data_IF_670651395004
#
_entry.id   IF_670651395004
#
_cell.length_a   1.000
_cell.length_b   1.000
_cell.length_c   1.000
_cell.angle_alpha   90.00
_cell.angle_beta   90.00
_cell.angle_gamma   90.00
#
_symmetry.space_group_name_H-M   'P 1'
#
loop_
_entity.id
_entity.type
_entity.pdbx_description
1 polymer ?
#
# COMPACT_ATOMS: atom_id res chain seq x y z
N UNK A 1 -19.09 -19.15 24.79
CA UNK A 1 -20.53 -19.16 23.99
C UNK A 1 -20.49 -17.67 23.96
N UNK A 2 -20.82 -17.05 22.68
CA UNK A 2 -21.68 -16.02 22.26
C UNK A 2 -22.67 -15.53 22.42
N UNK A 3 -22.90 -14.21 23.10
CA UNK A 3 -23.88 -14.20 22.88
C UNK A 3 -23.97 -13.09 21.95
N UNK A 4 -24.16 -13.15 20.43
CA UNK A 4 -24.41 -12.10 19.25
C UNK A 4 -25.06 -12.71 18.35
N UNK A 5 -25.64 -12.45 17.07
CA UNK A 5 -27.16 -12.16 16.35
C UNK A 5 -27.00 -13.69 15.92
N UNK A 6 -25.89 -14.96 15.96
CA UNK A 6 -26.13 -16.01 15.38
C UNK A 6 -24.77 -16.40 16.41
N UNK A 7 -25.84 -17.09 17.69
CA UNK A 7 -25.19 -18.02 18.68
C UNK A 7 -24.55 -19.42 17.83
N UNK A 8 -22.88 -19.00 18.33
CA UNK A 8 -21.95 -20.47 18.44
C UNK A 8 -21.03 -20.14 17.35
N UNK A 9 -21.11 -18.88 16.38
CA UNK A 9 -20.37 -18.33 15.55
C UNK A 9 -18.68 -18.28 16.10
N UNK A 10 -17.30 -18.75 15.24
CA UNK A 10 -15.98 -18.02 16.02
C UNK A 10 -15.68 -17.08 15.08
N UNK A 11 -15.18 -16.03 15.46
CA UNK A 11 -14.66 -14.95 15.05
C UNK A 11 -13.38 -15.01 14.82
N UNK A 12 -12.28 -14.78 14.11
CA UNK A 12 -11.04 -14.11 14.28
C UNK A 12 -10.76 -12.71 14.23
N UNK A 13 -10.33 -12.51 15.74
CA UNK A 13 -9.77 -10.74 15.47
C UNK A 13 -8.28 -10.69 16.47
N UNK A 14 -7.76 -10.05 16.14
CA UNK A 14 -6.40 -9.04 16.81
C UNK A 14 -6.77 -8.13 17.90
N UNK A 15 -6.72 -8.25 18.99
CA UNK A 15 -7.00 -7.04 20.37
C UNK A 15 -5.61 -6.27 20.57
N UNK A 16 -6.41 -4.85 20.44
CA UNK A 16 -5.33 -3.91 20.69
C UNK A 16 -5.72 -2.99 22.15
N UNK A 17 -4.90 -3.40 23.34
CA UNK A 17 -5.26 -2.50 24.69
C UNK A 17 -4.20 -1.15 24.52
N UNK A 18 -5.03 -0.57 24.36
CA UNK A 18 -4.29 0.71 25.48
C UNK A 18 -5.52 1.54 26.21
N UNK A 19 -4.56 2.82 26.92
CA UNK A 19 -5.50 3.90 28.03
C UNK A 19 -6.23 4.28 26.80
N UNK A 20 -7.61 4.33 27.56
CA UNK A 20 -8.81 5.00 27.12
C UNK A 20 -8.67 6.75 26.70
N UNK A 21 -7.83 7.53 27.56
CA UNK A 21 -7.16 8.64 27.48
C UNK A 21 -6.58 8.85 26.73
N UNK A 22 -5.74 7.64 25.46
CA UNK A 22 -4.70 7.99 24.70
C UNK A 22 -4.92 8.60 23.78
N UNK A 23 -4.28 9.51 22.76
CA UNK A 23 -4.72 10.00 21.40
C UNK A 23 -4.29 8.89 20.37
N UNK A 24 -4.13 7.80 20.65
CA UNK A 24 -4.51 6.41 20.09
C UNK A 24 -5.76 6.05 20.14
N UNK A 25 -6.60 6.35 21.20
CA UNK A 25 -7.64 5.45 21.29
C UNK A 25 -9.17 6.04 19.90
N UNK A 26 -9.40 4.73 19.48
CA UNK A 26 -10.66 5.80 18.49
C UNK A 26 -11.75 6.22 19.05
N UNK A 27 -12.23 6.83 18.27
CA UNK A 27 -13.29 7.65 18.51
C UNK A 27 -14.35 6.45 17.72
N UNK A 28 -15.46 6.35 18.30
CA UNK A 28 -16.29 5.22 17.80
C UNK A 28 -17.40 6.21 16.79
N UNK A 29 -17.53 5.71 15.46
CA UNK A 29 -18.66 6.39 14.72
C UNK A 29 -20.53 6.04 15.42
N UNK A 30 -20.29 4.80 16.12
CA UNK A 30 -21.35 4.78 16.03
C UNK A 30 -21.28 3.85 18.14
N UNK A 31 -22.22 4.15 19.16
CA UNK A 31 -21.98 3.58 20.53
C UNK A 31 -21.50 4.99 21.59
N UNK A 32 -19.94 3.62 22.13
CA UNK A 32 -19.22 4.37 23.00
C UNK A 32 -18.26 4.10 23.32
N UNK A 33 -16.91 4.89 23.39
CA UNK A 33 -15.74 4.89 23.53
C UNK A 33 -15.26 3.93 24.59
N UNK A 34 -13.89 3.10 24.77
CA UNK A 34 -12.90 2.84 25.76
C UNK A 34 -13.65 3.32 26.75
N UNK A 35 -13.24 2.77 28.37
CA UNK A 35 -13.65 3.14 29.48
C UNK A 35 -12.56 2.16 30.12
N UNK A 36 -11.55 2.71 31.39
CA UNK A 36 -11.24 1.60 32.05
C UNK A 36 -11.99 0.28 32.39
N UNK A 37 -12.13 -0.85 32.27
CA UNK A 37 -12.25 -1.77 32.87
C UNK A 37 -13.18 -1.99 32.21
N UNK A 38 -14.15 -3.32 32.74
CA UNK A 38 -15.71 -3.51 32.72
C UNK A 38 -15.65 -4.53 31.02
N UNK A 39 -14.40 -4.92 30.64
CA UNK A 39 -14.47 -5.72 29.45
C UNK A 39 -14.92 -5.05 28.05
N UNK A 40 -15.33 -3.95 27.65
CA UNK A 40 -15.76 -2.90 26.70
C UNK A 40 -14.63 -3.33 25.68
N UNK A 41 -15.58 -3.50 24.68
CA UNK A 41 -14.33 -3.27 23.44
C UNK A 41 -15.16 -2.66 22.41
N UNK A 42 -14.14 -1.84 21.53
CA UNK A 42 -14.78 -1.16 20.18
C UNK A 42 -14.09 -2.18 19.18
N UNK A 43 -15.16 -2.67 18.57
CA UNK A 43 -14.56 -2.83 16.62
C UNK A 43 -14.32 -2.27 16.11
N UNK A 44 -13.93 -2.88 14.81
CA UNK A 44 -13.75 -2.31 13.83
C UNK A 44 -15.05 -2.88 12.58
N UNK A 45 -14.90 -2.14 11.64
CA UNK A 45 -15.89 -2.89 10.27
C UNK A 45 -15.77 -4.27 9.97
N UNK A 46 -14.51 -4.44 9.64
CA UNK A 46 -14.72 -5.89 9.32
C UNK A 46 -15.05 -7.03 10.28
N UNK A 47 -15.28 -6.51 11.74
CA UNK A 47 -15.49 -7.37 12.72
C UNK A 47 -17.45 -7.35 12.49
N UNK A 48 -17.72 -5.99 12.41
CA UNK A 48 -18.94 -6.07 11.72
C UNK A 48 -19.83 -6.45 10.73
N UNK A 49 -18.76 -6.72 9.63
CA UNK A 49 -19.35 -7.31 8.71
C UNK A 49 -19.50 -8.69 8.55
N UNK A 50 -18.80 -9.63 10.15
CA UNK A 50 -19.12 -10.49 10.43
C UNK A 50 -20.55 -10.53 10.78
N UNK A 51 -21.13 -9.68 11.35
CA UNK A 51 -22.41 -10.25 11.82
C UNK A 51 -22.83 -9.14 13.52
N UNK A 52 -21.38 -9.04 13.73
CA UNK A 52 -21.12 -8.44 15.23
C UNK A 52 -21.41 -7.03 15.52
N UNK A 53 -22.33 -7.13 16.37
CA UNK A 53 -22.90 -5.54 16.43
C UNK A 53 -22.48 -5.19 18.21
N UNK A 54 -23.02 -3.95 17.83
CA UNK A 54 -22.50 -3.05 19.30
C UNK A 54 -24.18 -3.90 20.54
N UNK A 55 -23.41 -4.29 21.87
CA UNK A 55 -24.11 -4.85 22.26
C UNK A 55 -24.05 -5.94 22.43
N UNK A 56 -23.78 -7.18 21.48
CA UNK A 56 -22.93 -8.38 21.70
C UNK A 56 -22.29 -8.59 22.53
N UNK A 57 -22.34 -9.52 22.80
CA UNK A 57 -21.49 -10.20 24.12
C UNK A 57 -20.19 -11.08 23.53
N UNK A 58 -18.96 -11.04 23.14
CA UNK A 58 -17.89 -12.16 22.60
C UNK A 58 -17.03 -12.51 23.71
N UNK A 59 -16.63 -13.98 23.73
CA UNK A 59 -16.08 -14.81 24.72
C UNK A 59 -14.88 -15.24 24.07
N UNK A 60 -13.99 -14.96 24.44
CA UNK A 60 -12.61 -15.01 24.42
C UNK A 60 -12.37 -16.74 24.75
N UNK A 61 -12.00 -17.21 23.30
CA UNK A 61 -12.01 -18.96 23.76
C UNK A 61 -11.36 -19.71 24.67
N UNK A 62 -9.79 -18.79 24.96
CA UNK A 62 -9.00 -19.67 25.40
C UNK A 62 -9.14 -19.14 27.53
N UNK A 63 -9.61 -17.91 27.71
CA UNK A 63 -10.00 -17.20 28.96
C UNK A 63 -10.91 -16.94 29.56
N UNK A 64 -12.09 -17.58 28.53
CA UNK A 64 -13.06 -17.19 29.37
C UNK A 64 -13.65 -15.79 29.16
N UNK A 65 -12.95 -14.81 28.99
CA UNK A 65 -12.81 -13.25 29.31
C UNK A 65 -14.76 -12.68 28.42
N UNK A 66 -15.58 -12.02 28.93
CA UNK A 66 -16.61 -11.99 28.34
C UNK A 66 -16.04 -10.37 27.90
N UNK A 67 -16.56 -10.46 26.74
CA UNK A 67 -15.81 -8.72 26.21
C UNK A 67 -17.20 -8.27 25.63
N UNK A 68 -17.59 -7.44 25.86
CA UNK A 68 -19.12 -6.44 25.32
C UNK A 68 -18.61 -5.44 24.68
N UNK A 69 -19.01 -5.63 23.16
CA UNK A 69 -19.14 -4.54 22.16
C UNK A 69 -20.06 -3.26 22.62
N UNK A 70 -19.38 -2.41 22.72
CA UNK A 70 -19.82 -1.14 23.48
C UNK A 70 -19.83 -0.29 21.91
N UNK A 71 -18.92 -0.25 21.37
CA UNK A 71 -18.72 0.95 19.65
C UNK A 71 -18.30 0.48 18.72
N UNK A 72 -18.34 1.09 17.49
CA UNK A 72 -18.02 0.76 16.37
C UNK A 72 -17.47 1.93 15.82
N UNK A 73 -16.08 1.25 15.09
CA UNK A 73 -15.20 2.78 14.33
C UNK A 73 -15.38 2.34 13.15
N UNK A 74 -15.85 3.43 12.69
CA UNK A 74 -16.10 3.28 10.75
C UNK A 74 -14.89 3.02 10.02
N UNK A 75 -13.58 2.86 10.79
CA UNK A 75 -12.36 2.60 9.67
C UNK A 75 -12.08 1.45 9.63
N UNK A 76 -11.99 0.89 8.40
CA UNK A 76 -11.61 -0.22 8.18
C UNK A 76 -9.95 -0.32 8.48
N UNK A 77 -9.55 -1.22 9.47
CA UNK A 77 -8.38 -1.47 10.29
C UNK A 77 -8.16 -3.02 10.59
N UNK A 78 -7.15 -3.38 10.00
CA UNK A 78 -7.50 -5.15 9.67
C UNK A 78 -5.44 -5.36 10.50
N UNK A 79 -5.03 -6.21 10.92
CA UNK A 79 -4.04 -6.94 11.75
C UNK A 79 -3.66 -7.87 11.10
N UNK A 80 -2.81 -8.45 9.91
CA UNK A 80 -2.63 -9.78 9.37
C UNK A 80 -3.87 -10.33 8.73
N UNK A 81 -4.57 -9.64 7.75
CA UNK A 81 -5.98 -9.77 7.21
C UNK A 81 -7.34 -10.38 7.62
N UNK A 82 -6.79 -10.43 9.52
CA UNK A 82 -7.82 -10.34 10.67
C UNK A 82 -8.55 -8.59 10.73
N UNK A 83 -9.95 -8.63 11.55
CA UNK A 83 -10.32 -7.44 11.67
C UNK A 83 -9.49 -6.86 13.72
N UNK A 84 -9.86 -5.68 13.77
CA UNK A 84 -9.23 -5.74 15.34
C UNK A 84 -10.03 -5.08 15.94
N UNK A 85 -9.76 -5.29 17.18
CA UNK A 85 -11.01 -4.82 18.54
C UNK A 85 -10.06 -3.76 19.50
N UNK A 86 -10.38 -2.72 19.54
CA UNK A 86 -9.66 -2.00 20.51
C UNK A 86 -10.11 -2.45 22.23
N UNK A 87 -9.77 -2.45 22.79
CA UNK A 87 -9.39 -2.76 24.27
C UNK A 87 -9.23 -2.11 25.15
N UNK A 88 -9.30 -1.64 26.69
CA UNK A 88 -8.82 -1.32 27.55
C UNK A 88 -7.26 -2.24 28.00
N UNK A 89 -6.18 -1.43 28.45
CA UNK A 89 -5.44 -1.96 28.76
C UNK A 89 -4.99 -2.89 29.50
N UNK A 90 -6.35 -3.30 30.59
CA UNK A 90 -6.59 -4.42 31.74
C UNK A 90 -7.16 -5.30 31.23
N UNK A 91 -8.43 -5.51 29.89
CA UNK A 91 -9.24 -6.10 29.22
C UNK A 91 -8.28 -6.89 28.10
N UNK A 92 -6.87 -6.21 27.90
CA UNK A 92 -6.18 -6.82 26.69
C UNK A 92 -4.76 -7.88 27.47
N UNK A 93 -4.93 -7.42 28.82
CA UNK A 93 -3.69 -8.36 29.76
C UNK A 93 -4.52 -9.65 29.96
N UNK A 94 -6.00 -9.47 30.63
CA UNK A 94 -6.51 -10.87 30.71
C UNK A 94 -6.44 -11.58 29.28
N UNK A 95 -6.80 -11.25 28.20
CA UNK A 95 -7.34 -11.45 27.56
C UNK A 95 -5.37 -12.39 26.85
N UNK A 96 -4.16 -11.49 27.31
CA UNK A 96 -3.20 -11.74 26.77
C UNK A 96 -2.14 -12.97 27.95
N UNK A 97 -2.42 -12.85 29.03
CA UNK A 97 -2.28 -13.94 29.91
C UNK A 97 -3.24 -15.36 29.98
N UNK A 98 -4.61 -15.06 29.38
CA UNK A 98 -5.26 -16.59 29.78
C UNK A 98 -5.97 -16.45 30.67
N UNK A 99 -5.65 -15.71 31.83
CA UNK A 99 -6.29 -15.71 33.20
C UNK A 99 -7.63 -15.44 33.24
N UNK A 100 -8.50 -16.20 33.84
CA UNK A 100 -10.00 -16.12 34.74
C UNK A 100 -9.92 -15.43 35.91
N UNK A 101 -9.79 -13.64 36.30
CA UNK A 101 -9.03 -13.47 37.84
C UNK A 101 -8.53 -12.69 37.46
N UNK A 102 -8.09 -12.27 39.20
CA UNK A 102 -6.94 -11.30 39.19
C UNK A 102 -5.55 -11.64 38.36
N UNK A 103 -5.43 -10.10 37.65
CA UNK A 103 -3.96 -10.26 36.94
C UNK A 103 -3.09 -10.32 38.07
N UNK A 104 -1.44 -11.23 38.00
CA UNK A 104 -0.89 -10.66 39.07
C UNK A 104 -0.25 -9.36 38.68
N UNK A 105 0.72 -9.27 39.55
CA UNK A 105 0.91 -7.63 39.78
C UNK A 105 2.13 -7.25 38.65
N UNK A 106 3.25 -8.56 38.35
CA UNK A 106 4.01 -8.28 37.07
C UNK A 106 3.25 -8.10 35.81
N UNK A 107 1.74 -8.78 35.41
CA UNK A 107 0.84 -8.52 34.70
C UNK A 107 0.41 -6.73 34.31
N UNK A 108 0.15 -6.33 35.45
CA UNK A 108 -0.30 -5.06 35.72
C UNK A 108 1.32 -4.37 35.04
N UNK A 109 2.20 -3.92 34.91
CA UNK A 109 2.98 -2.99 34.75
C UNK A 109 3.55 -4.16 33.05
N UNK A 110 2.86 -5.01 32.32
CA UNK A 110 3.39 -5.26 30.78
C UNK A 110 2.98 -4.43 30.04
N UNK A 111 2.99 -3.96 29.26
CA UNK A 111 2.66 -3.33 27.70
C UNK A 111 4.41 -3.53 26.89
N UNK A 112 3.67 -4.18 25.44
CA UNK A 112 4.32 -4.51 24.26
C UNK A 112 5.08 -3.42 23.63
N UNK A 113 4.34 -1.98 23.48
CA UNK A 113 5.22 -1.13 22.92
C UNK A 113 4.51 0.65 24.11
N UNK A 114 5.07 1.23 24.13
CA UNK A 114 4.46 2.88 24.37
C UNK A 114 4.57 3.64 23.11
N UNK A 115 3.82 4.19 22.65
CA UNK A 115 3.36 5.23 21.74
C UNK A 115 4.13 6.78 22.07
N UNK A 116 5.07 7.47 21.51
CA UNK A 116 5.61 8.79 21.69
C UNK A 116 5.08 9.57 20.79
N UNK A 117 4.31 10.69 21.10
CA UNK A 117 5.20 11.97 20.07
C UNK A 117 5.90 12.80 20.67
N UNK A 118 6.75 13.12 19.37
CA UNK A 118 8.41 13.75 19.45
C UNK A 118 7.95 15.37 19.13
N UNK A 119 8.68 15.99 19.98
CA UNK A 119 8.32 17.13 19.97
C UNK A 119 9.52 17.58 18.50
N UNK A 120 9.28 18.65 18.01
CA UNK A 120 10.04 18.97 16.66
C UNK A 120 11.64 19.17 16.80
N UNK A 121 12.31 18.58 16.35
CA UNK A 121 14.22 18.46 16.87
C UNK A 121 14.85 17.73 18.18
N UNK A 122 13.70 17.00 18.47
CA UNK A 122 13.74 15.79 19.53
C UNK A 122 14.90 14.96 19.34
N UNK A 123 16.04 14.88 20.56
CA UNK A 123 16.82 13.77 19.67
C UNK A 123 16.67 11.92 20.66
N UNK A 124 15.83 11.39 19.15
CA UNK A 124 15.74 10.39 19.87
C UNK A 124 16.77 9.43 20.91
N UNK A 125 17.79 9.54 20.05
CA UNK A 125 19.28 8.65 20.41
C UNK A 125 19.08 9.54 21.77
N UNK A 126 19.37 10.21 22.03
CA UNK A 126 19.15 10.62 23.70
C UNK A 126 17.90 10.14 24.68
N UNK A 127 16.70 9.94 24.04
CA UNK A 127 15.42 9.08 24.93
C UNK A 127 16.14 7.84 24.76
N UNK A 128 16.54 7.21 23.98
CA UNK A 128 16.65 5.46 23.52
C UNK A 128 17.66 5.55 25.11
N UNK A 129 19.26 6.13 24.63
CA UNK A 129 20.01 6.07 25.64
C UNK A 129 20.01 6.12 27.51
N UNK A 130 18.72 7.08 27.97
CA UNK A 130 18.10 7.49 28.90
C UNK A 130 16.92 6.52 29.60
N UNK A 131 16.11 6.13 28.51
CA UNK A 131 15.34 5.16 28.65
C UNK A 131 15.50 3.97 28.89
N UNK A 132 16.46 3.50 28.50
CA UNK A 132 17.00 2.12 28.11
C UNK A 132 16.30 1.34 26.83
N UNK A 133 15.48 2.09 26.24
CA UNK A 133 14.60 1.13 24.97
C UNK A 133 15.16 2.06 23.99
N UNK A 134 14.70 0.99 22.67
CA UNK A 134 14.52 1.42 21.28
C UNK A 134 13.20 1.81 20.49
N UNK A 135 13.27 2.92 20.21
CA UNK A 135 12.47 3.61 19.21
C UNK A 135 12.34 3.39 17.71
N UNK A 136 11.56 2.97 17.46
CA UNK A 136 11.00 2.87 15.64
C UNK A 136 10.45 4.13 14.82
N UNK A 137 10.23 4.13 13.73
CA UNK A 137 9.17 4.87 13.39
C UNK A 137 8.35 4.47 12.85
N UNK A 138 7.07 5.23 12.75
CA UNK A 138 5.55 4.48 12.34
C UNK A 138 5.70 3.51 11.32
N UNK A 139 6.39 3.79 10.20
CA UNK A 139 6.41 3.15 9.06
C UNK A 139 7.76 1.95 9.40
N UNK A 140 8.12 2.08 10.04
CA UNK A 140 9.72 0.52 10.33
C UNK A 140 8.67 -0.44 11.10
N UNK A 141 7.30 0.31 11.89
CA UNK A 141 6.34 -0.91 12.46
C UNK A 141 5.81 -1.68 11.85
N UNK A 142 5.20 -0.92 10.69
CA UNK A 142 4.67 -1.45 9.80
C UNK A 142 5.20 -3.14 9.12
N UNK A 143 6.39 -3.05 9.12
CA UNK A 143 7.69 -4.31 8.83
C UNK A 143 6.97 -5.64 10.07
N UNK A 144 6.50 -4.88 11.42
CA UNK A 144 6.51 -5.64 12.00
C UNK A 144 5.14 -6.48 12.08
N UNK A 145 4.11 -5.69 11.14
CA UNK A 145 2.94 -6.52 11.08
C UNK A 145 3.04 -7.88 10.39
N UNK A 146 2.59 -8.86 10.97
CA UNK A 146 2.15 -10.07 10.23
C UNK A 146 2.47 -9.95 8.50
N UNK A 147 3.25 -10.59 7.51
CA UNK A 147 3.53 -10.83 5.94
C UNK A 147 3.58 -9.17 5.31
N UNK A 148 3.49 -8.76 6.26
CA UNK A 148 3.39 -6.82 5.36
C UNK A 148 4.99 -6.96 4.62
N UNK A 149 5.82 -7.54 5.33
CA UNK A 149 7.42 -7.32 4.15
C UNK A 149 7.40 -7.92 3.48
N UNK A 150 6.72 -9.37 3.43
CA UNK A 150 6.77 -10.41 2.24
C UNK A 150 5.90 -9.97 1.35
N UNK A 151 4.63 -9.52 1.33
CA UNK A 151 3.53 -9.06 0.20
C UNK A 151 4.33 -8.00 -0.18
N UNK A 152 4.79 -6.81 0.49
CA UNK A 152 5.36 -5.44 0.08
C UNK A 152 6.32 -5.96 -0.92
N UNK A 153 7.05 -6.79 -0.82
CA UNK A 153 8.51 -7.04 -1.17
C UNK A 153 7.80 -8.23 -2.67
N UNK A 154 6.94 -8.69 -2.30
CA UNK A 154 6.27 -9.61 -4.02
C UNK A 154 5.70 -8.56 -4.54
N UNK A 155 4.84 -7.53 -4.18
CA UNK A 155 4.14 -6.40 -4.74
C UNK A 155 5.56 -5.59 -5.76
N UNK A 156 6.18 -4.95 -4.96
CA UNK A 156 7.52 -4.73 -5.31
C UNK A 156 8.14 -4.92 -6.89
N UNK A 157 8.52 -6.27 -6.47
CA UNK A 157 9.24 -7.35 -7.61
C UNK A 157 8.19 -7.50 -8.93
N UNK A 158 6.69 -7.38 -8.80
CA UNK A 158 5.64 -7.21 -9.34
C UNK A 158 5.73 -6.12 -10.63
N UNK A 159 5.83 -5.07 -9.77
CA UNK A 159 5.88 -3.92 -10.14
C UNK A 159 6.70 -3.27 -11.07
N UNK A 160 8.12 -4.31 -10.39
CA UNK A 160 9.11 -3.63 -11.63
C UNK A 160 9.38 -4.48 -12.19
N UNK A 161 9.29 -6.12 -12.22
CA UNK A 161 8.90 -6.58 -13.63
C UNK A 161 8.25 -6.08 -14.75
N UNK A 162 6.73 -5.62 -14.61
CA UNK A 162 5.76 -4.60 -15.42
C UNK A 162 6.85 -3.69 -15.68
N UNK A 163 7.27 -2.69 -15.20
CA UNK A 163 7.83 -1.68 -15.91
C UNK A 163 9.16 -2.37 -16.26
N UNK A 164 10.18 -3.00 -16.05
CA UNK A 164 10.97 -3.68 -17.10
C UNK A 164 10.38 -4.10 -18.43
N UNK A 165 9.52 -4.68 -18.57
CA UNK A 165 8.42 -5.14 -20.02
C UNK A 165 8.01 -4.17 -20.37
N UNK A 166 6.99 -3.00 -19.74
CA UNK A 166 6.84 -2.37 -20.22
C UNK A 166 8.09 -1.07 -21.11
N UNK A 167 9.29 -0.82 -20.48
CA UNK A 167 9.90 0.05 -21.23
C UNK A 167 10.66 -1.26 -22.69
N UNK A 168 10.73 -2.53 -21.94
CA UNK A 168 11.18 -3.02 -23.48
C UNK A 168 10.71 -3.59 -24.70
N UNK A 169 9.17 -3.81 -24.32
CA UNK A 169 7.69 -3.42 -24.83
C UNK A 169 7.90 -2.12 -26.03
N UNK A 170 7.84 -0.99 -25.29
CA UNK A 170 7.96 0.61 -25.66
C UNK A 170 8.84 0.55 -26.58
N UNK A 171 10.23 -0.11 -26.29
CA UNK A 171 11.14 -0.18 -27.06
C UNK A 171 11.70 -0.62 -28.84
N UNK A 172 11.16 -1.89 -28.36
CA UNK A 172 11.09 -2.92 -29.72
C UNK A 172 9.77 -1.98 -30.37
N UNK A 173 8.28 -1.84 -30.36
CA UNK A 173 7.43 -1.16 -30.98
C UNK A 173 8.49 -0.06 -31.51
N UNK A 174 9.16 0.96 -30.68
CA UNK A 174 9.55 2.59 -31.41
C UNK A 174 10.96 1.94 -32.49
N UNK A 175 11.39 0.46 -32.20
CA UNK A 175 12.68 -0.02 -32.93
C UNK A 175 11.90 -0.42 -34.18
N UNK A 176 10.65 -1.05 -34.30
CA UNK A 176 9.73 -1.30 -35.59
C UNK A 176 9.56 -0.63 -36.38
N UNK A 177 8.84 0.52 -35.48
CA UNK A 177 8.40 2.03 -36.26
C UNK A 177 9.51 2.68 -36.65
N UNK A 178 10.43 3.12 -36.18
CA UNK A 178 12.13 4.04 -36.55
C UNK A 178 12.05 2.85 -38.06
N UNK A 179 12.36 2.02 -37.98
CA UNK A 179 12.69 1.46 -38.95
C UNK A 179 11.84 1.17 -40.41
N UNK A 180 10.36 1.51 -40.14
CA UNK A 180 9.39 1.16 -40.92
C UNK A 180 9.26 2.67 -41.72
N UNK A 181 9.59 3.41 -41.05
CA UNK A 181 9.97 5.21 -41.62
C UNK A 181 11.40 5.45 -42.09
N UNK A 182 12.26 4.72 -41.96
CA UNK A 182 13.57 4.72 -42.65
C UNK A 182 13.23 5.48 -44.27
N UNK A 183 12.66 4.93 -45.18
CA UNK A 183 12.39 5.71 -46.53
C UNK A 183 12.01 6.97 -46.67
N UNK A 184 11.13 7.41 -45.14
CA UNK A 184 10.30 9.11 -44.95
C UNK A 184 12.19 9.81 -44.61
N UNK A 185 12.19 9.52 -43.53
CA UNK A 185 13.73 9.70 -43.02
C UNK A 185 14.48 9.91 -43.92
N UNK A 186 15.08 9.61 -45.30
CA UNK A 186 16.26 9.12 -46.08
C UNK A 186 15.81 10.37 -47.00
N UNK A 187 14.68 10.70 -47.48
CA UNK A 187 13.67 11.87 -48.06
C UNK A 187 14.31 12.93 -47.33
N UNK A 188 13.54 12.75 -46.15
CA UNK A 188 14.09 14.44 -45.16
C UNK A 188 15.52 14.21 -45.30
N UNK A 189 16.35 13.63 -45.20
CA UNK A 189 17.71 13.66 -45.76
C UNK A 189 18.68 14.23 -46.47
N UNK A 190 17.75 13.67 -47.67
CA UNK A 190 18.16 14.11 -48.71
C UNK A 190 17.62 15.37 -49.48
N UNK A 191 16.38 16.40 -48.75
CA UNK A 191 15.79 17.88 -48.41
C UNK A 191 17.24 18.81 -47.81
N UNK A 192 17.77 17.92 -46.85
CA UNK A 192 18.86 18.68 -46.08
C UNK A 192 18.74 18.36 -44.80
N UNK A 193 17.37 18.09 -44.32
CA UNK A 193 17.04 18.24 -42.67
C UNK A 193 18.01 17.61 -41.86
N UNK A 194 18.28 18.43 -40.81
CA UNK A 194 19.70 17.74 -40.55
C UNK A 194 19.30 16.63 -39.18
N UNK A 195 20.06 15.60 -38.79
CA UNK A 195 19.96 14.48 -37.67
C UNK A 195 19.09 14.76 -36.88
N UNK A 196 19.76 15.93 -36.43
CA UNK A 196 19.14 16.64 -34.46
C UNK A 196 17.77 16.66 -34.62
N UNK A 197 17.35 17.42 -35.83
CA UNK A 197 15.87 18.20 -36.29
C UNK A 197 15.04 16.37 -36.29
N UNK A 198 15.24 15.60 -36.99
CA UNK A 198 14.99 14.12 -37.21
C UNK A 198 14.61 13.09 -36.10
N UNK A 199 15.80 13.39 -35.04
CA UNK A 199 16.04 12.92 -33.43
C UNK A 199 14.93 13.45 -32.62
N UNK A 200 15.12 14.79 -32.62
CA UNK A 200 13.53 15.08 -31.90
C UNK A 200 12.30 15.33 -31.99
N UNK A 201 12.09 15.30 -33.27
CA UNK A 201 10.91 15.08 -34.30
C UNK A 201 10.57 13.63 -33.82
N UNK A 202 11.23 12.67 -34.10
CA UNK A 202 10.94 10.97 -33.34
C UNK A 202 10.35 10.93 -32.16
N UNK A 203 11.38 11.99 -30.99
CA UNK A 203 11.24 11.94 -29.67
C UNK A 203 9.98 12.56 -29.23
N UNK A 204 10.23 13.42 -29.67
CA UNK A 204 8.45 14.26 -29.72
C UNK A 204 7.15 13.24 -29.60
N UNK A 205 7.53 12.58 -31.07
CA UNK A 205 6.20 11.22 -31.49
C UNK A 205 5.94 10.71 -30.52
N UNK A 206 7.13 10.08 -30.36
CA UNK A 206 7.20 8.51 -29.11
C UNK A 206 6.97 9.54 -27.43
N UNK A 207 7.17 10.79 -27.23
CA UNK A 207 6.69 11.48 -26.07
C UNK A 207 5.15 11.74 -25.60
N UNK A 208 4.61 11.95 -26.98
CA UNK A 208 3.18 12.23 -27.25
C UNK A 208 2.52 10.87 -27.03
N UNK A 209 2.73 9.96 -28.00
CA UNK A 209 1.87 8.56 -27.90
C UNK A 209 2.25 7.93 -26.72
N UNK A 210 3.51 7.81 -25.43
CA UNK A 210 3.67 7.43 -24.48
C UNK A 210 2.97 8.34 -23.62
N UNK A 211 2.48 9.26 -23.63
CA UNK A 211 1.29 10.39 -22.57
C UNK A 211 0.32 10.13 -23.10
N UNK A 212 -0.08 9.87 -24.40
CA UNK A 212 -1.78 9.48 -24.72
C UNK A 212 -1.88 8.27 -24.29
N UNK A 213 -1.40 7.14 -24.87
CA UNK A 213 -1.54 5.68 -24.26
C UNK A 213 -1.43 5.50 -22.53
N UNK A 214 -0.27 6.13 -21.95
CA UNK A 214 -0.38 6.07 -20.16
C UNK A 214 -2.09 6.90 -19.84
N UNK A 215 -2.14 8.12 -20.31
CA UNK A 215 -3.48 8.76 -20.28
C UNK A 215 -4.64 7.83 -19.70
N UNK A 216 -4.69 7.05 -21.51
CA UNK A 216 -5.95 6.41 -21.98
C UNK A 216 -5.89 4.81 -20.81
N UNK A 217 -5.23 4.54 -20.72
CA UNK A 217 -4.30 3.22 -19.68
C UNK A 217 -5.25 3.61 -18.12
N UNK A 218 -4.61 4.77 -17.38
CA UNK A 218 -4.78 5.23 -16.22
C UNK A 218 -6.12 5.54 -16.31
N UNK A 219 -6.92 5.94 -17.42
CA UNK A 219 -8.28 6.16 -16.84
C UNK A 219 -8.96 4.55 -16.98
N UNK A 220 -8.67 3.51 -17.86
CA UNK A 220 -8.93 2.40 -17.73
C UNK A 220 -8.73 2.03 -16.83
N UNK A 221 -7.75 1.71 -15.97
CA UNK A 221 -7.11 1.61 -14.86
C UNK A 221 -8.34 1.77 -13.54
N UNK A 222 -8.42 3.31 -13.84
CA UNK A 222 -8.90 3.79 -12.88
C UNK A 222 -10.63 3.42 -12.74
N UNK A 223 -11.04 3.19 -14.19
CA UNK A 223 -12.47 2.61 -13.84
C UNK A 223 -12.74 1.09 -13.44
N UNK A 224 -11.36 0.31 -13.81
CA UNK A 224 -11.40 -0.59 -13.25
C UNK A 224 -11.39 -1.18 -11.67
N UNK A 225 -10.83 -0.06 -11.37
CA UNK A 225 -10.45 0.07 -9.70
C UNK A 225 -11.41 0.27 -9.12
N UNK A 226 -12.03 1.82 -9.57
CA UNK A 226 -13.14 2.33 -8.82
C UNK A 226 -14.39 1.18 -8.84
N UNK A 227 -14.11 -0.01 -9.99
CA UNK A 227 -15.75 -1.29 -9.79
C UNK A 227 -15.08 -1.97 -8.84
N UNK A 228 -14.07 -1.95 -8.30
CA UNK A 228 -13.61 -3.20 -7.23
C UNK A 228 -13.53 -2.42 -5.93
N UNK A 229 -13.74 -1.42 -5.50
CA UNK A 229 -14.22 -0.35 -4.24
C UNK A 229 -15.02 -0.87 -3.47
N UNK A 230 -14.30 -1.84 -2.17
CA UNK A 230 -15.68 -2.12 -1.09
C UNK A 230 -15.53 -4.17 -1.38
N UNK A 231 -14.91 -4.34 -2.49
CA UNK A 231 -14.73 -5.88 -2.79
C UNK A 231 -13.10 -6.53 -2.42
N UNK A 232 -12.38 -6.02 -2.28
CA UNK A 232 -11.07 -5.82 -1.61
C UNK A 232 -10.39 -4.68 -1.46
N UNK A 233 -9.50 -4.78 -0.27
CA UNK A 233 -8.87 -4.06 0.53
C UNK A 233 -7.85 -3.59 -0.06
N UNK A 234 -7.93 -2.64 -0.91
CA UNK A 234 -7.16 -1.36 -1.81
C UNK A 234 -7.25 -0.21 -1.93
N UNK A 235 -6.81 1.02 -2.37
CA UNK A 235 -6.72 1.85 -2.21
C UNK A 235 -6.54 2.71 -3.17
N UNK A 236 -7.21 3.87 -4.28
CA UNK A 236 -6.50 4.92 -5.23
C UNK A 236 -5.74 5.93 -4.52
N UNK A 237 -4.43 5.93 -4.98
CA UNK A 237 -3.63 7.01 -3.87
C UNK A 237 -3.25 7.34 -5.68
N UNK A 238 -3.47 9.06 -5.38
CA UNK A 238 -3.09 9.87 -6.91
C UNK A 238 -1.88 10.04 -6.85
N UNK A 239 -1.16 10.18 -5.73
CA UNK A 239 0.43 10.46 -5.95
C UNK A 239 1.04 9.08 -6.09
N UNK A 240 0.28 7.80 -6.29
CA UNK A 240 1.16 6.24 -6.49
C UNK A 240 0.88 6.77 -8.33
N UNK A 241 -0.38 6.63 -8.37
CA UNK A 241 -0.63 6.64 -9.95
C UNK A 241 0.11 7.56 -10.27
N UNK A 242 0.51 9.12 -9.84
CA UNK A 242 1.31 9.60 -10.85
C UNK A 242 2.53 9.48 -11.24
N UNK A 243 2.80 8.53 -10.05
CA UNK A 243 4.83 8.20 -9.66
C UNK A 243 4.49 6.96 -11.20
N UNK A 244 3.27 5.85 -10.84
CA UNK A 244 3.40 4.97 -11.73
C UNK A 244 3.70 5.78 -13.21
N UNK A 245 2.47 6.48 -13.10
CA UNK A 245 2.51 7.25 -14.57
C UNK A 245 3.79 7.72 -15.72
N UNK A 246 4.56 8.63 -14.29
CA UNK A 246 5.71 9.45 -14.97
C UNK A 246 6.98 8.34 -15.18
N UNK A 247 7.02 7.06 -14.35
CA UNK A 247 7.54 5.93 -14.29
C UNK A 247 7.43 5.33 -15.75
N UNK A 248 6.15 5.07 -16.45
CA UNK A 248 5.90 4.25 -17.47
C UNK A 248 6.78 5.24 -18.62
N UNK A 249 6.11 6.41 -18.50
CA UNK A 249 6.63 7.27 -19.67
C UNK A 249 8.01 7.60 -19.44
N UNK A 250 8.96 7.76 -18.77
CA UNK A 250 10.13 8.03 -17.87
C UNK A 250 11.15 6.54 -18.90
N UNK A 251 10.60 5.50 -18.20
CA UNK A 251 10.94 4.35 -18.82
C UNK A 251 10.90 3.40 -20.33
N UNK A 252 9.50 3.75 -20.97
CA UNK A 252 9.39 4.14 -21.85
C UNK A 252 10.14 4.92 -23.15
N UNK A 253 10.05 6.30 -22.70
CA UNK A 253 11.21 7.21 -23.21
C UNK A 253 12.43 6.92 -23.24
N UNK A 254 12.92 6.23 -22.51
CA UNK A 254 14.61 5.99 -22.49
C UNK A 254 14.54 4.26 -22.85
N UNK A 255 13.68 3.62 -23.44
CA UNK A 255 13.54 2.70 -24.44
C UNK A 255 13.49 3.10 -25.58
N UNK A 256 12.42 4.12 -25.72
CA UNK A 256 12.86 4.27 -27.41
C UNK A 256 13.54 5.31 -27.57
N UNK A 257 14.76 6.37 -26.65
CA UNK A 257 15.91 6.74 -27.32
C UNK A 257 17.12 5.58 -27.64
N UNK A 258 17.23 4.82 -27.12
CA UNK A 258 17.80 3.55 -27.41
C UNK A 258 17.70 2.95 -28.79
N UNK A 259 16.32 2.69 -28.76
CA UNK A 259 15.98 2.57 -30.27
C UNK A 259 16.55 3.07 -30.88
N UNK A 260 15.61 4.46 -30.99
CA UNK A 260 16.04 5.71 -32.14
C UNK A 260 17.46 5.35 -32.45
N UNK A 261 18.35 6.12 -31.22
CA UNK A 261 19.89 6.03 -31.52
C UNK A 261 20.73 4.92 -32.12
N UNK A 262 20.06 3.37 -31.75
CA UNK A 262 20.57 2.18 -32.82
C UNK A 262 20.52 2.29 -33.94
N UNK A 263 19.31 2.81 -34.88
CA UNK A 263 19.02 2.98 -35.81
C UNK A 263 19.80 4.12 -36.67
N UNK A 264 19.30 5.15 -36.11
CA UNK A 264 20.29 6.65 -36.71
C UNK A 264 22.10 6.66 -36.84
N UNK A 265 22.69 5.54 -36.12
CA UNK A 265 24.08 5.48 -36.39
C UNK A 265 24.19 4.60 -37.15
N UNK A 266 23.83 3.86 -38.00
CA UNK A 266 23.84 2.99 -39.29
C UNK A 266 23.61 3.81 -40.61
N UNK A 267 25.01 4.07 -41.33
CA UNK A 267 25.28 4.66 -42.13
C UNK A 267 24.21 4.89 -43.99
N UNK A 268 23.66 5.84 -44.25
CA UNK A 268 22.95 5.91 -45.05
C UNK A 268 23.44 5.51 -46.23
N UNK A 269 24.49 5.50 -46.64
CA UNK A 269 24.90 4.74 -47.89
C UNK A 269 24.77 3.30 -48.25
N UNK A 270 24.78 2.71 -46.90
CA UNK A 270 24.67 1.04 -47.01
C UNK A 270 22.92 0.94 -46.59
N UNK A 271 21.98 1.94 -46.48
CA UNK A 271 20.63 1.67 -46.78
C UNK A 271 20.43 2.16 -48.03
N UNK A 272 20.82 2.87 -48.97
CA UNK A 272 20.37 2.86 -50.26
C UNK A 272 20.90 2.16 -51.42
N UNK A 273 22.50 1.16 -50.97
CA UNK A 273 23.28 0.00 -51.79
C UNK A 273 22.58 -0.55 -51.58
N UNK A 274 21.66 -1.42 -50.59
CA UNK A 274 21.10 -2.95 -50.89
C UNK A 274 20.03 -3.77 -51.66
N UNK A 275 19.50 -2.36 -52.88
CA UNK A 275 18.87 -2.89 -53.49
C UNK A 275 19.65 -3.22 -55.20
N UNK A 276 20.69 -3.26 -55.31
CA UNK A 276 21.24 -4.18 -56.61
C UNK A 276 21.51 -5.09 -56.28
#
# INVERSE_FOLDING_TARGET
MTQGGQKGEQVNLAVFGMAPDSPLAPGPGEGKGLKDGGGGIVITQEIADLGVRVGDVLTADKSEVRLTVVGLVDDTVSYGHIGVAYADLDTWRHLHYGLPGALPEAALRQATAVALTLEDGADVTAVEKATGTRADSKETTYGASPGYTAESSTMALIKGFLYAISALVVGAFFTVWTVQRKPEIALLKALGAPTGYILRDALAQVVAVLVAATAVGTAAGLALGSAMIGKAPFSLSAPAIATSAGLLIGLGTVGAVVAVRRITAVDPLTALGATR
#
